data_IF_559814948228
#
_entry.id   IF_559814948228
#
_cell.length_a   1.000
_cell.length_b   1.000
_cell.length_c   1.000
_cell.angle_alpha   90.00
_cell.angle_beta   90.00
_cell.angle_gamma   90.00
#
_symmetry.space_group_name_H-M   'P 1'
#
loop_
_entity.id
_entity.type
_entity.pdbx_description
1 polymer ?
#
# COMPACT_ATOMS: atom_id res chain seq x y z
N UNK A 1 15.10 17.47 23.96
CA UNK A 1 16.26 16.51 23.18
C UNK A 1 15.90 15.87 21.89
N UNK A 2 16.83 16.48 20.60
CA UNK A 2 16.92 15.59 19.61
C UNK A 2 16.62 14.30 19.50
N UNK A 3 16.06 13.34 18.78
CA UNK A 3 15.91 11.46 19.06
C UNK A 3 16.28 11.60 17.49
N UNK A 4 17.92 10.93 17.53
CA UNK A 4 18.10 10.29 16.19
C UNK A 4 17.59 9.06 15.76
N UNK A 5 16.79 9.49 14.85
CA UNK A 5 15.76 8.55 14.41
C UNK A 5 16.82 7.28 13.24
N UNK A 6 16.37 5.55 13.47
CA UNK A 6 17.50 4.85 12.73
C UNK A 6 16.48 4.65 11.62
N UNK A 7 17.09 4.61 9.69
CA UNK A 7 16.63 3.73 9.16
C UNK A 7 15.96 2.77 9.55
N UNK A 8 14.65 1.73 8.40
CA UNK A 8 13.99 0.88 9.58
C UNK A 8 13.89 0.47 8.31
N UNK A 9 14.12 -0.77 7.71
CA UNK A 9 13.77 -1.56 6.20
C UNK A 9 12.60 -2.31 6.36
N UNK A 10 12.03 -1.71 5.09
CA UNK A 10 10.26 -2.18 4.89
C UNK A 10 10.63 -3.42 4.38
N UNK A 11 9.95 -4.86 4.73
CA UNK A 11 10.10 -6.10 4.46
C UNK A 11 8.92 -6.30 3.29
N UNK A 12 10.00 -7.08 2.29
CA UNK A 12 8.73 -7.57 1.34
C UNK A 12 8.89 -9.24 1.34
N UNK A 13 8.20 -9.73 0.18
CA UNK A 13 8.20 -11.24 0.36
C UNK A 13 9.68 -11.69 -0.70
N UNK A 14 10.38 -12.23 -0.02
CA UNK A 14 11.78 -12.68 -1.14
C UNK A 14 11.41 -12.47 -2.25
N UNK A 15 12.76 -12.01 -2.93
CA UNK A 15 12.64 -11.87 -3.91
C UNK A 15 12.05 -10.61 -5.01
N UNK A 16 11.27 -10.13 -4.22
CA UNK A 16 10.14 -8.55 -4.37
C UNK A 16 11.51 -7.62 -4.86
N UNK A 17 11.50 -6.94 -6.03
CA UNK A 17 11.70 -5.97 -6.31
C UNK A 17 11.04 -4.76 -6.21
N UNK A 18 11.19 -3.87 -5.46
CA UNK A 18 9.80 -2.47 -5.53
C UNK A 18 10.52 -1.42 -6.82
N UNK A 19 9.58 -1.31 -7.86
CA UNK A 19 10.34 -0.20 -9.04
C UNK A 19 9.38 0.75 -9.06
N UNK A 20 8.63 1.56 -8.11
CA UNK A 20 7.97 2.46 -8.10
C UNK A 20 7.65 2.76 -6.25
N UNK A 21 7.27 3.54 -5.79
CA UNK A 21 6.62 3.44 -4.56
C UNK A 21 5.48 5.22 -4.04
N UNK A 22 4.61 5.15 -4.31
CA UNK A 22 4.12 6.23 -3.70
C UNK A 22 3.26 6.73 -2.20
N UNK A 23 3.46 7.87 -1.82
CA UNK A 23 2.77 8.16 -0.55
C UNK A 23 1.60 9.00 -0.61
N UNK A 24 0.71 8.35 0.35
CA UNK A 24 -0.36 9.39 -0.12
C UNK A 24 -0.81 9.88 1.49
N UNK A 25 -1.56 10.88 2.10
CA UNK A 25 -1.36 11.26 3.56
C UNK A 25 -1.33 10.53 4.32
N UNK A 26 -1.99 9.26 4.47
CA UNK A 26 -1.80 8.25 5.44
C UNK A 26 -1.59 6.74 5.08
N UNK A 27 -1.31 6.62 3.80
CA UNK A 27 -0.95 5.25 3.27
C UNK A 27 0.47 5.43 2.08
N UNK A 28 0.93 4.29 1.82
CA UNK A 28 2.34 4.22 1.20
C UNK A 28 1.70 3.06 0.25
N UNK A 29 1.93 3.45 -1.08
CA UNK A 29 1.90 2.03 -2.01
C UNK A 29 3.41 1.70 -2.68
N UNK A 30 3.85 0.76 -3.18
CA UNK A 30 4.46 -0.09 -2.99
C UNK A 30 4.58 -1.08 -4.62
N UNK A 31 4.83 -0.76 -6.05
CA UNK A 31 4.81 -1.03 -7.21
C UNK A 31 6.12 -2.38 -7.56
N UNK A 32 5.55 -3.99 -7.44
CA UNK A 32 7.10 -4.76 -7.69
C UNK A 32 7.25 -4.92 -9.03
N UNK A 33 8.50 -4.93 -9.67
CA UNK A 33 8.49 -5.43 -10.80
C UNK A 33 8.09 -6.35 -11.45
N UNK A 34 7.20 -7.46 -11.01
CA UNK A 34 6.36 -8.32 -11.42
C UNK A 34 5.37 -7.56 -11.49
N UNK A 35 4.22 -6.17 -11.40
CA UNK A 35 3.50 -5.66 -10.77
C UNK A 35 2.53 -6.24 -10.09
N UNK A 36 3.22 -6.48 -8.83
CA UNK A 36 2.53 -6.82 -7.79
C UNK A 36 2.75 -5.60 -7.04
N UNK A 37 0.98 -4.83 -6.34
CA UNK A 37 0.96 -3.54 -5.92
C UNK A 37 0.73 -3.95 -4.26
N UNK A 38 1.62 -3.14 -3.53
CA UNK A 38 1.74 -3.80 -1.74
C UNK A 38 1.17 -2.46 -1.09
N UNK A 39 0.42 -2.50 -0.15
CA UNK A 39 0.11 -1.03 0.62
C UNK A 39 -0.25 -1.48 2.26
N UNK A 40 0.42 0.08 2.79
CA UNK A 40 -0.22 -0.22 4.24
C UNK A 40 -0.11 1.24 4.41
N UNK A 41 -0.54 1.45 5.94
CA UNK A 41 -0.40 2.86 6.46
C UNK A 41 -0.97 2.66 7.46
N UNK A 42 -1.46 4.01 8.36
CA UNK A 42 -2.30 3.67 9.59
C UNK A 42 -2.35 5.42 10.38
N UNK A 43 -2.22 6.24 8.94
CA UNK A 43 -1.93 7.69 9.24
C UNK A 43 -0.77 8.02 10.14
N UNK A 44 -0.13 8.96 10.24
CA UNK A 44 0.09 9.74 10.82
C UNK A 44 0.34 9.46 12.41
N UNK A 45 -0.48 9.38 12.78
CA UNK A 45 -0.52 9.30 14.43
C UNK A 45 -1.14 7.91 14.65
N UNK A 46 0.08 7.21 15.57
CA UNK A 46 0.23 5.98 15.88
C UNK A 46 -1.53 5.57 16.74
N UNK A 47 -2.18 6.86 17.40
CA UNK A 47 -3.04 5.87 18.26
C UNK A 47 -4.10 5.54 17.71
N UNK A 48 -4.25 5.56 15.95
CA UNK A 48 -5.43 5.14 15.25
C UNK A 48 -4.98 3.67 15.08
N UNK A 49 -3.53 3.51 15.29
CA UNK A 49 -3.11 1.81 15.50
C UNK A 49 -3.91 1.35 16.67
N UNK A 50 -3.50 1.77 17.49
CA UNK A 50 -3.90 1.32 19.04
C UNK A 50 -5.58 1.05 18.96
N UNK A 51 -6.29 1.64 18.34
CA UNK A 51 -7.53 1.61 18.62
C UNK A 51 -8.48 0.43 17.05
N UNK A 52 -7.24 -0.11 16.78
CA UNK A 52 -8.00 -1.34 15.46
C UNK A 52 -7.99 -2.80 16.47
N UNK A 53 -8.35 -3.14 15.26
CA UNK A 53 -8.32 -4.77 15.68
C UNK A 53 -7.07 -5.30 15.29
N UNK A 54 -6.36 -6.11 16.39
CA UNK A 54 -5.50 -7.03 15.34
C UNK A 54 -4.99 -6.86 13.81
N UNK A 55 -6.01 -7.56 13.21
CA UNK A 55 -5.86 -7.93 12.38
C UNK A 55 -5.52 -6.53 11.16
N UNK A 56 -6.25 -5.52 11.78
CA UNK A 56 -6.07 -4.25 10.90
C UNK A 56 -4.97 -3.96 11.03
N UNK A 57 -4.36 -3.82 12.47
CA UNK A 57 -2.75 -3.53 12.78
C UNK A 57 -2.31 -3.97 12.12
N UNK A 58 -2.23 -5.10 12.01
CA UNK A 58 -0.89 -5.67 10.90
C UNK A 58 -1.38 -5.17 9.54
N UNK A 59 -2.60 -4.70 8.68
CA UNK A 59 -2.20 -4.91 7.80
C UNK A 59 -2.25 -3.37 7.56
N UNK A 60 -2.23 -2.10 8.63
CA UNK A 60 -1.44 -1.30 8.65
C UNK A 60 -0.18 -0.61 8.39
N UNK A 61 0.77 -2.05 9.45
CA UNK A 61 2.06 -1.81 9.89
C UNK A 61 2.67 -2.39 8.51
N UNK A 62 2.70 -3.43 8.12
CA UNK A 62 3.24 -3.87 7.42
C UNK A 62 2.17 -3.98 5.60
N UNK A 63 3.65 -4.45 4.52
CA UNK A 63 2.58 -4.52 3.53
C UNK A 63 1.60 -5.52 3.77
N UNK A 64 1.04 -5.44 2.53
CA UNK A 64 -0.18 -6.42 1.94
C UNK A 64 -0.74 -6.02 0.65
N UNK A 65 -0.80 -7.22 -0.15
CA UNK A 65 -1.21 -6.76 -1.52
C UNK A 65 -2.40 -6.68 -1.70
N UNK A 66 -2.10 -5.86 -2.84
CA UNK A 66 -3.68 -5.03 -3.41
C UNK A 66 -4.21 -5.54 -4.39
N UNK A 67 -5.10 -6.00 -4.99
CA UNK A 67 -4.92 -7.00 -6.18
C UNK A 67 -6.28 -6.94 -6.63
N UNK A 68 -6.31 -6.70 -8.10
CA UNK A 68 -7.42 -7.00 -8.54
C UNK A 68 -7.83 -7.99 -9.53
N UNK A 69 -8.72 -8.41 -9.95
CA UNK A 69 -9.41 -9.43 -10.78
C UNK A 69 -10.19 -9.55 -11.81
N UNK A 70 -10.33 -10.05 -12.79
CA UNK A 70 -11.17 -9.97 -13.78
C UNK A 70 -11.59 -11.19 -13.52
N UNK A 71 -12.69 -11.51 -13.40
CA UNK A 71 -13.17 -13.14 -13.28
C UNK A 71 -11.94 -14.11 -12.39
N UNK A 72 -11.45 -14.81 -12.93
CA UNK A 72 -10.81 -15.55 -11.75
C UNK A 72 -9.06 -14.70 -12.25
N UNK A 73 -9.01 -13.99 -13.14
CA UNK A 73 -7.49 -13.73 -14.02
C UNK A 73 -7.02 -12.35 -13.18
N UNK A 74 -5.65 -12.31 -12.72
CA UNK A 74 -5.47 -11.29 -11.66
C UNK A 74 -4.54 -10.68 -12.68
N UNK A 75 -5.54 -9.22 -12.47
CA UNK A 75 -4.44 -8.15 -13.59
C UNK A 75 -3.62 -7.29 -13.08
N UNK A 76 -2.65 -7.01 -13.90
CA UNK A 76 -1.56 -6.87 -13.34
C UNK A 76 -1.84 -4.90 -12.88
N UNK A 77 -1.13 -4.06 -11.95
CA UNK A 77 -0.94 -3.26 -11.75
C UNK A 77 -0.17 -2.67 -12.64
N UNK A 78 -0.16 -1.48 -13.22
CA UNK A 78 0.51 -1.12 -14.55
C UNK A 78 1.65 0.34 -13.45
N UNK A 79 0.29 0.75 -13.08
CA UNK A 79 1.03 2.16 -12.49
C UNK A 79 -0.11 2.72 -11.54
N UNK A 80 0.25 3.18 -10.34
CA UNK A 80 -0.78 4.19 -8.86
C UNK A 80 -0.15 5.22 -8.96
N UNK A 81 -1.17 5.81 -8.05
CA UNK A 81 -0.74 7.18 -7.35
C UNK A 81 -1.71 7.03 -5.99
N UNK A 82 -1.05 7.71 -5.10
CA UNK A 82 -1.65 8.12 -3.99
C UNK A 82 -1.95 9.58 -3.96
N UNK A 83 -3.05 9.54 -3.24
CA UNK A 83 -3.48 11.36 -2.55
C UNK A 83 -3.68 11.01 -1.43
N UNK A 84 -4.39 12.06 -0.71
CA UNK A 84 -4.45 12.50 0.58
C UNK A 84 -5.88 11.36 1.03
N UNK A 85 -6.96 11.05 0.47
CA UNK A 85 -8.21 10.53 1.31
C UNK A 85 -8.32 9.28 -0.16
N UNK A 86 -7.94 9.09 -1.23
CA UNK A 86 -7.74 7.92 -2.30
C UNK A 86 -6.46 7.58 -3.08
N UNK A 87 -6.42 6.48 -3.64
CA UNK A 87 -5.61 5.71 -4.18
C UNK A 87 -5.96 5.35 -5.70
N UNK A 88 -5.35 5.52 -6.83
CA UNK A 88 -5.98 5.27 -8.52
C UNK A 88 -5.04 4.08 -8.24
N UNK A 89 -5.31 3.20 -9.23
CA UNK A 89 -4.15 2.17 -9.80
C UNK A 89 -5.32 2.32 -11.68
N UNK A 90 -4.31 1.88 -12.30
CA UNK A 90 -4.30 1.95 -13.88
C UNK A 90 -3.97 0.43 -13.93
N UNK A 91 -5.08 -0.53 -14.44
CA UNK A 91 -4.53 -1.47 -14.58
C UNK A 91 -3.92 -1.97 -16.23
N UNK A 92 -3.37 -2.96 -16.46
CA UNK A 92 -3.06 -3.79 -18.01
C UNK A 92 -3.85 -3.70 -18.45
N UNK A 93 -5.14 -3.74 -18.57
CA UNK A 93 -6.28 -3.77 -19.51
C UNK A 93 -6.72 -1.96 -19.78
N UNK A 94 -6.01 -1.43 -19.55
CA UNK A 94 -6.65 0.47 -19.70
C UNK A 94 -7.69 0.63 -17.95
N UNK A 95 -8.25 -0.48 -17.05
CA UNK A 95 -9.01 -0.20 -16.43
C UNK A 95 -8.40 0.89 -15.02
N UNK A 96 -9.25 2.07 -14.93
CA UNK A 96 -8.79 2.61 -13.67
C UNK A 96 -9.98 2.63 -12.98
N UNK A 97 -9.62 2.23 -11.30
CA UNK A 97 -9.63 2.23 -10.17
C UNK A 97 -9.75 3.32 -9.40
N UNK A 98 -10.30 3.92 -8.44
CA UNK A 98 -10.19 4.29 -7.29
C UNK A 98 -10.57 3.60 -5.91
N UNK A 99 -10.07 3.47 -5.49
CA UNK A 99 -9.92 3.07 -3.75
C UNK A 99 -9.50 4.02 -2.47
N UNK A 100 -10.45 4.47 -1.70
CA UNK A 100 -10.93 5.12 -0.71
C UNK A 100 -9.46 4.34 0.70
N UNK A 101 -9.21 5.70 1.40
CA UNK A 101 -7.94 4.66 2.01
C UNK A 101 -8.56 4.02 2.96
N UNK A 102 -9.63 3.92 3.89
CA UNK A 102 -10.26 3.13 4.66
C UNK A 102 -10.34 1.91 4.09
N UNK A 103 -10.43 1.67 2.75
CA UNK A 103 -10.73 0.26 2.03
C UNK A 103 -9.02 -0.04 1.93
N UNK A 104 -7.75 0.57 1.95
CA UNK A 104 -6.78 -0.17 2.10
C UNK A 104 -6.45 -0.55 3.19
N UNK A 105 -6.65 -0.05 4.40
CA UNK A 105 -6.48 -1.08 5.61
C UNK A 105 -7.39 -1.90 5.79
#
# INVERSE_FOLDING_TARGET
>A
MKKQEQPTEIKFPRGTVITRVCCGENHTLALASDYTCYGWGCGEQGQLVSHMKESMRKRALVPHVIAFYEGRKKRKIQTMWAGGMHSLFLLDNGQLYRIDNELIL
#
